data_IF_051758335198
#
_entry.id   IF_051758335198
#
_cell.length_a   1.000
_cell.length_b   1.000
_cell.length_c   1.000
_cell.angle_alpha   90.00
_cell.angle_beta   90.00
_cell.angle_gamma   90.00
#
_symmetry.space_group_name_H-M   'P 1'
#
loop_
_entity.id
_entity.type
_entity.pdbx_description
1 polymer ?
#
# COMPACT_ATOMS: atom_id res chain seq x y z
N UNK A 1 10.65 0.81 15.03
CA UNK A 1 10.04 -0.94 14.11
C UNK A 1 8.64 -0.55 14.43
N UNK A 2 7.42 -0.82 13.81
CA UNK A 2 6.15 -0.72 14.23
C UNK A 2 5.68 -2.13 14.67
N UNK A 3 5.15 -2.06 15.52
CA UNK A 3 3.71 -3.47 15.76
C UNK A 3 2.43 -3.08 15.13
N UNK A 4 2.45 -3.77 14.14
CA UNK A 4 1.89 -4.02 12.77
C UNK A 4 1.22 -5.35 12.45
N UNK A 5 0.31 -5.85 12.91
CA UNK A 5 -0.35 -7.50 12.70
C UNK A 5 -0.09 -7.92 11.03
N UNK A 6 0.46 -8.69 10.88
CA UNK A 6 0.25 -8.98 9.23
C UNK A 6 -1.27 -9.44 8.79
N UNK A 7 -1.73 -8.46 8.04
CA UNK A 7 -3.03 -8.82 6.90
C UNK A 7 -2.41 -10.04 5.81
N UNK A 8 -2.97 -10.88 5.90
CA UNK A 8 -2.76 -11.79 4.43
C UNK A 8 -3.47 -11.21 3.92
N UNK A 9 -3.85 -11.50 2.24
CA UNK A 9 -4.45 -10.96 0.90
C UNK A 9 -5.03 -12.31 0.92
N UNK A 10 -6.74 -11.38 0.92
CA UNK A 10 -7.71 -12.48 0.44
C UNK A 10 -7.74 -13.07 -1.17
N UNK A 11 -6.79 -12.67 -1.81
CA UNK A 11 -6.79 -13.02 -2.78
C UNK A 11 -5.85 -12.48 -4.23
N UNK A 12 -5.12 -12.79 -4.89
CA UNK A 12 -3.81 -12.80 -5.74
C UNK A 12 -3.82 -11.22 -5.83
N UNK A 13 -4.50 -10.55 -6.02
CA UNK A 13 -4.55 -9.23 -6.31
C UNK A 13 -5.22 -8.03 -5.48
N UNK A 14 -5.22 -8.62 -4.72
CA UNK A 14 -5.40 -7.45 -2.97
C UNK A 14 -4.09 -7.52 -2.24
N UNK A 15 -3.12 -7.68 -2.80
CA UNK A 15 -1.92 -7.18 -2.40
C UNK A 15 -1.87 -6.00 -1.48
N UNK A 16 -2.06 -4.99 -2.78
CA UNK A 16 -2.25 -3.80 -2.44
C UNK A 16 -3.34 -3.33 -1.63
N UNK A 17 -4.42 -3.97 -1.36
CA UNK A 17 -5.65 -3.44 -0.37
C UNK A 17 -5.30 -4.09 0.93
N UNK A 18 -4.67 -5.18 0.92
CA UNK A 18 -4.12 -5.68 2.02
C UNK A 18 -3.27 -4.80 3.01
N UNK A 19 -2.31 -4.25 2.33
CA UNK A 19 -0.80 -3.68 2.85
C UNK A 19 -1.82 -2.04 3.04
N UNK A 20 -2.71 -1.36 2.45
CA UNK A 20 -3.25 -0.23 2.52
C UNK A 20 -4.11 -0.95 4.34
N UNK A 21 -4.89 -1.48 4.32
CA UNK A 21 -6.02 -2.22 5.50
C UNK A 21 -4.90 -2.50 6.65
N UNK A 22 -3.50 -3.07 6.87
CA UNK A 22 -2.29 -2.74 7.46
C UNK A 22 -2.51 -1.19 7.83
N UNK A 23 -2.04 -0.49 7.01
CA UNK A 23 -1.50 0.77 7.68
C UNK A 23 -2.47 1.73 7.77
N UNK A 24 -3.80 1.53 6.95
CA UNK A 24 -5.18 2.52 8.04
C UNK A 24 -4.96 2.06 9.10
N UNK A 25 -5.56 0.33 9.46
CA UNK A 25 -5.66 0.05 11.25
C UNK A 25 -4.39 0.47 12.00
N UNK A 26 -2.96 1.03 11.37
CA UNK A 26 -2.00 1.19 12.12
C UNK A 26 -2.32 2.43 12.40
N UNK A 27 -2.33 3.54 11.49
CA UNK A 27 -2.40 5.08 11.63
C UNK A 27 -4.18 5.15 12.74
N UNK A 28 -4.88 4.81 13.10
CA UNK A 28 -6.24 4.74 13.59
C UNK A 28 -7.15 3.30 13.69
N UNK A 29 -7.19 2.78 14.24
CA UNK A 29 -7.78 1.54 14.81
C UNK A 29 -9.04 1.47 15.00
N UNK A 30 -9.88 2.67 14.92
CA UNK A 30 -11.04 2.94 14.98
C UNK A 30 -11.64 3.08 13.03
N UNK A 31 -11.05 2.95 11.87
CA UNK A 31 -10.65 2.66 10.43
C UNK A 31 -11.22 1.35 10.31
N UNK A 32 -12.92 0.92 10.27
CA UNK A 32 -13.53 -0.78 10.06
C UNK A 32 -13.11 -0.19 8.44
N UNK A 33 -12.53 -0.47 7.97
CA UNK A 33 -12.40 -1.25 6.43
C UNK A 33 -11.12 -2.52 6.40
N UNK A 34 -12.00 -2.91 5.02
CA UNK A 34 -11.36 -4.15 4.80
C UNK A 34 -10.41 -4.36 3.39
N UNK A 35 -10.24 -5.55 2.96
CA UNK A 35 -9.68 -5.60 1.06
C UNK A 35 -10.48 -5.49 0.06
N UNK A 36 -11.57 -5.64 0.47
CA UNK A 36 -13.03 -5.65 -0.08
C UNK A 36 -13.62 -4.14 -0.74
N UNK A 37 -13.57 -4.02 0.63
CA UNK A 37 -14.09 -2.06 0.56
C UNK A 37 -13.05 -1.53 -0.47
N UNK A 38 -11.82 -1.24 0.21
CA UNK A 38 -11.16 -0.78 -0.63
C UNK A 38 -10.58 -0.77 -2.19
N UNK A 39 -11.18 -2.32 -2.17
CA UNK A 39 -11.15 -2.49 -4.10
C UNK A 39 -12.48 -1.94 -4.53
N UNK A 40 -13.69 -2.02 -3.54
CA UNK A 40 -15.02 -1.29 -4.45
C UNK A 40 -14.83 0.68 -4.44
N UNK A 41 -13.88 0.63 -3.68
CA UNK A 41 -14.06 2.09 -3.38
C UNK A 41 -12.60 2.65 -5.06
N UNK A 42 -12.03 1.66 -5.31
CA UNK A 42 -11.12 1.62 -6.68
C UNK A 42 -11.79 1.45 -8.03
N UNK A 43 -12.98 0.32 -7.61
CA UNK A 43 -14.42 0.38 -8.85
C UNK A 43 -14.85 1.87 -8.75
N UNK A 44 -15.25 2.75 -7.88
CA UNK A 44 -16.11 3.67 -7.76
C UNK A 44 -15.48 4.99 -8.25
N UNK A 45 -13.92 4.57 -8.02
CA UNK A 45 -13.47 6.08 -8.48
C UNK A 45 -12.88 6.11 -10.00
N UNK A 46 -12.63 4.76 -10.15
CA UNK A 46 -12.53 4.55 -11.92
C UNK A 46 -13.66 4.51 -12.86
N UNK A 47 -14.56 3.86 -12.69
CA UNK A 47 -15.67 3.77 -13.38
C UNK A 47 -17.49 4.27 -12.93
N UNK A 48 -17.10 5.05 -11.83
CA UNK A 48 -18.55 5.47 -10.98
C UNK A 48 -19.69 4.23 -10.62
N UNK A 49 -19.58 3.23 -10.56
CA UNK A 49 -20.02 1.98 -9.86
C UNK A 49 -19.63 0.74 -9.72
N UNK A 50 -19.83 -0.08 -9.07
CA UNK A 50 -19.58 -1.24 -8.24
C UNK A 50 -20.01 -2.48 -9.27
N UNK A 51 -19.91 -3.40 -10.05
CA UNK A 51 -20.56 -4.60 -11.03
C UNK A 51 -20.80 -5.07 -9.61
N UNK A 52 -22.06 -6.28 -9.84
CA UNK A 52 -22.12 -7.07 -9.02
C UNK A 52 -21.22 -8.09 -8.99
N UNK A 53 -20.49 -8.47 -9.93
CA UNK A 53 -19.54 -9.72 -10.16
C UNK A 53 -18.26 -9.06 -9.74
N UNK A 54 -17.83 -7.38 -9.45
CA UNK A 54 -16.81 -7.02 -9.25
C UNK A 54 -15.62 -8.07 -8.74
N UNK A 55 -16.15 -8.99 -8.08
CA UNK A 55 -15.14 -10.16 -7.10
C UNK A 55 -14.60 -10.87 -8.09
N UNK A 56 -15.37 -11.34 -9.12
CA UNK A 56 -14.85 -12.15 -10.57
C UNK A 56 -13.99 -11.14 -10.92
N UNK A 57 -13.99 -10.04 -11.30
CA UNK A 57 -13.53 -9.34 -11.94
C UNK A 57 -12.10 -8.44 -11.88
N UNK A 58 -11.53 -9.19 -10.80
CA UNK A 58 -10.35 -8.40 -9.79
C UNK A 58 -9.26 -8.72 -10.49
N UNK A 59 -8.95 -9.10 -12.23
CA UNK A 59 -7.98 -9.63 -12.43
C UNK A 59 -6.87 -8.82 -12.42
N UNK A 60 -7.04 -7.59 -12.44
CA UNK A 60 -5.89 -6.34 -12.43
C UNK A 60 -6.34 -5.36 -10.88
N UNK A 61 -4.78 -5.74 -10.30
CA UNK A 61 -5.06 -4.76 -8.69
C UNK A 61 -4.96 -3.50 -8.61
N UNK A 62 -4.38 -2.99 -7.80
CA UNK A 62 -4.75 -1.51 -7.52
C UNK A 62 -3.80 -0.37 -8.15
N UNK A 63 -4.04 0.76 -8.64
CA UNK A 63 -3.19 1.24 -8.75
C UNK A 63 -2.70 2.39 -7.81
N UNK A 64 -1.48 2.73 -7.43
CA UNK A 64 -0.88 3.69 -6.65
C UNK A 64 -2.08 5.29 -6.46
N UNK A 65 -2.38 5.33 -7.90
CA UNK A 65 -2.76 7.02 -7.59
C UNK A 65 -4.42 6.94 -7.30
N UNK A 66 -5.09 5.61 -7.42
CA UNK A 66 -6.42 5.03 -6.62
C UNK A 66 -6.29 4.77 -4.96
N UNK A 67 -5.43 4.87 -4.30
CA UNK A 67 -5.50 4.64 -2.71
C UNK A 67 -5.04 6.06 -2.88
N UNK A 68 -4.64 7.37 -3.28
CA UNK A 68 -4.59 8.57 -3.11
C UNK A 68 -5.96 8.93 -2.91
N UNK A 69 -6.65 8.46 -3.99
CA UNK A 69 -7.84 9.37 -3.99
C UNK A 69 -8.84 8.10 -2.74
N UNK A 70 -8.49 7.33 -2.44
CA UNK A 70 -9.17 6.18 -1.11
C UNK A 70 -8.94 6.66 0.38
N UNK A 71 -7.65 7.27 0.23
CA UNK A 71 -7.25 8.28 1.60
C UNK A 71 -8.27 9.12 1.54
N UNK A 72 -7.91 9.97 0.66
CA UNK A 72 -8.51 11.42 0.00
C UNK A 72 -10.34 10.98 1.25
N UNK A 73 -10.95 10.79 0.12
CA UNK A 73 -12.29 9.98 0.46
C UNK A 73 -12.23 9.74 1.78
N UNK A 74 -11.73 8.81 2.51
CA UNK A 74 -11.49 8.51 3.90
C UNK A 74 -11.31 9.68 5.51
N UNK A 75 -11.20 10.83 4.12
CA UNK A 75 -10.38 12.19 5.03
C UNK A 75 -8.97 11.96 5.85
N UNK A 76 -8.45 10.98 5.32
CA UNK A 76 -7.29 10.71 5.88
C UNK A 76 -5.91 11.74 5.28
N UNK A 77 -5.87 12.66 6.30
CA UNK A 77 -5.10 13.61 5.69
C UNK A 77 -3.94 13.45 6.37
N UNK A 78 -3.15 12.24 5.29
CA UNK A 78 -1.48 11.78 6.07
C UNK A 78 -0.73 12.04 4.40
N UNK A 79 0.44 12.14 4.23
CA UNK A 79 1.34 12.63 3.20
C UNK A 79 1.54 10.96 3.22
N UNK A 80 0.70 10.57 1.95
CA UNK A 80 1.05 9.26 1.06
C UNK A 80 2.62 9.59 0.57
N UNK A 81 3.81 8.89 0.61
CA UNK A 81 4.70 8.93 0.09
C UNK A 81 4.66 7.63 -0.83
N UNK A 82 4.51 7.96 -2.18
CA UNK A 82 4.83 6.60 -3.23
C UNK A 82 6.52 6.87 -3.63
N UNK A 83 6.90 5.83 -3.56
CA UNK A 83 8.16 5.48 -4.28
C UNK A 83 8.18 4.65 -5.47
N UNK A 84 7.86 4.90 -6.60
CA UNK A 84 8.13 4.27 -7.72
C UNK A 84 9.69 4.11 -8.10
N UNK A 85 10.21 2.82 -7.98
CA UNK A 85 11.65 2.26 -8.05
C UNK A 85 11.82 2.13 -9.18
N UNK A 86 10.96 2.67 -10.46
CA UNK A 86 11.58 2.24 -11.78
C UNK A 86 10.91 3.54 -12.53
N UNK A 87 11.38 4.85 -12.64
CA UNK A 87 11.73 6.33 -12.90
C UNK A 87 13.61 5.65 -13.24
N UNK A 88 13.87 5.51 -14.20
CA UNK A 88 15.16 5.40 -14.78
C UNK A 88 16.09 6.84 -14.54
N UNK A 89 16.67 6.50 -13.28
CA UNK A 89 17.64 7.62 -12.75
C UNK A 89 17.65 7.64 -11.08
N UNK A 90 16.65 7.07 -10.75
CA UNK A 90 16.72 7.13 -9.05
C UNK A 90 17.31 6.14 -8.47
N UNK A 91 18.83 6.69 -8.26
CA UNK A 91 19.87 5.59 -6.68
C UNK A 91 19.27 4.52 -5.92
N UNK A 92 18.87 3.47 -5.96
CA UNK A 92 18.64 2.36 -4.55
C UNK A 92 18.86 3.30 -3.44
N UNK A 93 20.02 4.12 -3.10
CA UNK A 93 20.42 4.90 -1.98
C UNK A 93 19.36 6.07 -1.82
N UNK A 94 18.93 6.41 -2.84
CA UNK A 94 18.32 7.84 -2.69
C UNK A 94 16.69 7.34 -1.98
N UNK A 95 16.25 5.75 -2.46
CA UNK A 95 14.84 5.49 -1.78
C UNK A 95 15.35 4.43 -0.73
N UNK A 96 16.36 4.83 -0.39
CA UNK A 96 16.54 4.13 0.93
C UNK A 96 16.64 5.70 1.89
N UNK A 97 17.23 6.27 1.62
CA UNK A 97 17.16 7.31 2.53
C UNK A 97 16.01 7.78 2.61
N UNK A 98 15.21 8.08 1.44
CA UNK A 98 13.63 8.65 1.86
C UNK A 98 13.36 7.33 2.59
N UNK A 99 13.08 6.46 2.59
CA UNK A 99 12.79 5.43 3.41
C UNK A 99 13.12 6.02 5.06
N UNK A 100 13.81 5.98 5.03
CA UNK A 100 14.77 6.06 6.65
C UNK A 100 14.29 7.52 6.97
N UNK A 101 13.64 8.38 6.38
CA UNK A 101 13.61 9.36 6.68
C UNK A 101 12.15 9.31 7.20
N UNK A 102 11.51 9.21 6.36
CA UNK A 102 9.65 8.90 6.35
C UNK A 102 9.41 7.86 8.09
N UNK A 103 10.31 6.66 8.02
CA UNK A 103 10.29 5.88 8.87
C UNK A 103 10.53 6.49 10.61
N UNK A 104 11.88 6.83 10.37
CA UNK A 104 12.43 7.68 11.84
C UNK A 104 11.53 8.68 11.86
N UNK A 105 11.60 10.04 11.28
CA UNK A 105 11.15 11.38 11.04
C UNK A 105 9.89 11.37 11.43
N UNK A 106 8.70 10.73 10.68
CA UNK A 106 7.50 10.98 10.46
C UNK A 106 6.74 9.94 11.01
N UNK A 107 6.98 8.90 11.61
CA UNK A 107 6.64 7.45 12.58
C UNK A 107 5.53 7.18 11.44
N UNK A 108 5.47 6.98 10.45
CA UNK A 108 4.51 6.08 9.76
C UNK A 108 5.35 5.07 8.65
N UNK A 109 4.35 3.80 8.38
CA UNK A 109 5.44 2.91 7.51
C UNK A 109 4.77 3.60 5.74
N UNK A 110 5.94 2.30 5.33
CA UNK A 110 5.47 2.87 3.82
C UNK A 110 5.35 2.02 3.03
N UNK A 111 4.71 2.57 2.47
CA UNK A 111 3.99 1.55 1.36
C UNK A 111 5.23 1.06 -0.16
N UNK A 112 5.72 0.52 -0.67
CA UNK A 112 6.72 -0.22 -1.48
C UNK A 112 6.38 -0.91 -2.70
N UNK A 113 6.11 -0.42 -3.95
CA UNK A 113 5.99 -1.57 -4.73
C UNK A 113 7.04 -2.04 -5.68
N UNK A 114 7.87 -3.25 -5.69
CA UNK A 114 8.39 -4.11 -5.86
C UNK A 114 7.99 -4.81 -6.75
N UNK A 115 9.00 -5.08 -8.12
CA UNK A 115 8.59 -5.99 -9.34
C UNK A 115 9.42 -7.02 -8.59
N UNK A 116 8.49 -8.31 -8.80
CA UNK A 116 8.72 -9.70 -8.54
C UNK A 116 8.94 -10.09 -9.34
N UNK A 117 9.59 -11.45 -9.45
CA UNK A 117 10.01 -12.24 -10.47
C UNK A 117 8.80 -12.94 -11.16
N UNK A 118 9.04 -12.74 -13.04
CA UNK A 118 7.94 -12.72 -14.02
C UNK A 118 7.01 -11.42 -13.96
N UNK A 119 7.81 -9.81 -13.33
CA UNK A 119 7.68 -8.71 -14.11
C UNK A 119 6.41 -8.71 -13.14
N UNK A 120 6.03 -9.39 -12.27
CA UNK A 120 4.33 -9.39 -11.24
C UNK A 120 5.16 -7.80 -10.54
N UNK A 121 4.21 -6.49 -10.65
CA UNK A 121 4.43 -5.67 -9.60
C UNK A 121 3.38 -6.44 -7.98
N UNK A 122 4.63 -6.32 -7.06
CA UNK A 122 3.81 -6.84 -5.57
C UNK A 122 4.44 -5.45 -4.82
N UNK A 123 3.57 -5.23 -3.76
CA UNK A 123 3.23 -4.19 -2.73
C UNK A 123 3.94 -4.85 -1.84
N UNK A 124 4.77 -4.33 -0.78
CA UNK A 124 5.29 -4.47 0.76
C UNK A 124 4.72 -3.33 1.53
N UNK A 125 4.64 -3.39 3.06
CA UNK A 125 4.17 -2.33 4.27
C UNK A 125 5.62 -2.62 4.86
N UNK A 126 6.96 -1.30 4.36
CA UNK A 126 7.80 -1.70 5.23
C UNK A 126 7.62 -0.84 6.67
N UNK A 127 7.65 -1.63 8.01
CA UNK A 127 7.20 -1.37 9.72
C UNK A 127 8.81 -0.99 9.67
N UNK A 128 9.79 -1.44 9.46
CA UNK A 128 10.89 -0.33 9.98
C UNK A 128 12.36 -0.64 9.40
N UNK A 129 13.48 0.15 9.76
CA UNK A 129 14.73 -0.60 9.43
C UNK A 129 15.63 -0.21 10.84
N UNK A 130 16.56 -1.02 10.58
CA UNK A 130 17.82 -1.32 11.38
C UNK A 130 18.91 -1.38 10.55
N UNK A 131 19.91 0.07 10.40
CA UNK A 131 21.41 -0.04 9.74
C UNK A 131 20.90 -0.04 8.23
N UNK A 132 20.84 -0.85 7.42
CA UNK A 132 20.80 -1.11 6.26
C UNK A 132 18.94 -2.60 5.81
N UNK A 133 19.05 -3.18 7.14
CA UNK A 133 18.08 -4.17 7.15
C UNK A 133 16.39 -3.48 7.16
N UNK A 134 15.77 -3.71 6.36
CA UNK A 134 14.65 -3.26 6.37
C UNK A 134 13.27 -4.50 6.72
N UNK A 135 12.30 -4.53 8.18
CA UNK A 135 11.66 -5.03 8.19
C UNK A 135 10.37 -4.26 7.64
N UNK A 136 9.13 -5.62 6.88
CA UNK A 136 8.25 -5.48 6.38
C UNK A 136 7.57 -6.68 6.22
N UNK A 137 5.99 -6.21 6.29
CA UNK A 137 4.98 -6.98 5.98
C UNK A 137 4.99 -7.26 4.86
N UNK A 138 4.95 -8.63 3.80
CA UNK A 138 4.39 -9.07 2.98
C UNK A 138 3.19 -9.86 2.69
N UNK A 139 2.39 -9.44 2.18
CA UNK A 139 0.99 -9.89 2.19
C UNK A 139 0.65 -11.32 1.68
#
# INVERSE_FOLDING_TARGET
MFDIPLIKQKGTELCIPACVEMALRFLDKSIEIDQNDIMKQQWMNEKGYVPKDYQDRRDRGISFGSIKKILEKLEIKRDVIFIKGKEEGKNPAIILESVKEILELKHVPVLISLKKTYNICHIVLITGIDGENFYYNNT
#
